data_IF_945803466209
#
_entry.id   IF_945803466209
#
_cell.length_a   1.000
_cell.length_b   1.000
_cell.length_c   1.000
_cell.angle_alpha   90.00
_cell.angle_beta   90.00
_cell.angle_gamma   90.00
#
_symmetry.space_group_name_H-M   'P 1'
#
loop_
_entity.id
_entity.type
_entity.pdbx_description
1 polymer ?
#
# COMPACT_ATOMS: atom_id res chain seq x y z
N UNK A 1 7.31 5.60 14.54
CA UNK A 1 6.40 6.07 12.95
C UNK A 1 7.25 7.03 11.92
N UNK A 2 7.00 6.41 10.62
CA UNK A 2 7.33 7.20 9.35
C UNK A 2 6.64 8.04 9.07
N UNK A 3 7.74 9.28 8.43
CA UNK A 3 6.87 10.60 7.98
C UNK A 3 6.14 9.91 6.69
N UNK A 4 4.62 10.29 6.27
CA UNK A 4 4.48 9.79 4.50
C UNK A 4 3.88 10.93 4.31
N UNK A 5 3.00 11.01 2.65
CA UNK A 5 2.48 11.81 2.01
C UNK A 5 1.28 11.06 1.47
N UNK A 6 -0.01 11.86 0.90
CA UNK A 6 -0.73 11.39 -0.11
C UNK A 6 -1.29 10.42 0.40
N UNK A 7 -1.23 8.95 -0.51
CA UNK A 7 -2.04 7.94 0.17
C UNK A 7 -0.74 6.46 0.47
N UNK A 8 -0.27 6.62 2.04
CA UNK A 8 0.76 5.96 2.30
C UNK A 8 1.87 6.04 1.89
N UNK A 9 2.64 7.34 1.05
CA UNK A 9 4.01 6.93 0.54
C UNK A 9 4.68 7.20 1.42
N UNK A 10 5.54 6.85 1.27
CA UNK A 10 6.69 7.02 2.65
C UNK A 10 7.89 7.73 1.99
N UNK A 11 8.36 8.81 3.04
CA UNK A 11 9.18 9.89 2.62
C UNK A 11 10.33 9.83 3.67
N UNK A 12 10.92 8.59 3.32
CA UNK A 12 12.24 8.64 4.65
C UNK A 12 13.53 9.55 4.72
N UNK A 13 13.43 10.37 4.06
CA UNK A 13 14.81 11.44 3.92
C UNK A 13 14.24 12.55 3.19
N UNK A 14 14.65 13.98 3.33
CA UNK A 14 15.14 15.10 2.66
C UNK A 14 15.53 14.72 1.34
N UNK A 15 16.43 13.75 0.88
CA UNK A 15 16.46 13.26 -0.73
C UNK A 15 15.30 12.98 -1.16
N UNK A 16 14.24 12.11 -0.95
CA UNK A 16 13.05 11.90 -1.17
C UNK A 16 12.17 12.92 -1.24
N UNK A 17 11.46 13.63 -0.31
CA UNK A 17 11.09 15.10 -0.15
C UNK A 17 11.01 15.74 -1.19
N UNK A 18 12.92 16.08 -1.58
CA UNK A 18 13.15 17.15 -2.68
C UNK A 18 12.41 16.33 -3.90
N UNK A 19 12.32 15.31 -4.34
CA UNK A 19 12.11 15.27 -5.44
C UNK A 19 10.20 14.77 -5.72
N UNK A 20 9.33 15.43 -4.17
CA UNK A 20 7.56 15.55 -4.67
C UNK A 20 7.26 17.08 -5.17
N UNK A 21 6.54 16.61 -6.24
CA UNK A 21 6.09 18.02 -6.93
C UNK A 21 5.17 18.29 -5.73
N UNK A 22 5.61 19.39 -5.06
CA UNK A 22 4.64 20.43 -3.83
C UNK A 22 4.67 21.53 -4.26
N UNK A 23 3.74 22.15 -4.10
CA UNK A 23 3.16 23.55 -4.08
C UNK A 23 2.73 24.27 -3.05
N UNK A 24 3.54 25.50 -3.13
CA UNK A 24 2.63 26.41 -1.79
C UNK A 24 1.90 26.46 -1.59
N UNK A 25 0.89 26.09 -0.89
CA UNK A 25 -0.84 26.51 -0.33
C UNK A 25 -1.56 27.44 -0.50
N UNK A 26 -0.92 28.56 -0.06
CA UNK A 26 -1.18 29.53 -0.55
C UNK A 26 -2.14 30.43 -1.99
N UNK A 27 -0.91 29.67 -2.57
CA UNK A 27 -0.64 30.60 -4.06
C UNK A 27 -0.39 29.39 -4.83
N UNK A 28 -0.03 28.30 -4.69
CA UNK A 28 -0.44 27.40 -5.88
C UNK A 28 0.70 27.16 -6.89
N UNK A 29 1.75 28.02 -6.48
CA UNK A 29 2.93 28.10 -7.07
C UNK A 29 4.07 26.77 -6.65
N UNK A 30 4.41 26.19 -7.39
CA UNK A 30 5.80 25.30 -7.70
C UNK A 30 6.57 25.74 -6.78
N UNK A 31 6.65 24.79 -5.10
CA UNK A 31 7.85 24.93 -4.31
C UNK A 31 9.04 24.99 -4.72
N UNK A 32 9.87 25.48 -3.95
CA UNK A 32 11.36 25.45 -4.03
C UNK A 32 12.26 24.58 -3.35
N UNK A 33 13.63 24.25 -3.29
CA UNK A 33 13.93 23.22 -2.75
C UNK A 33 14.32 23.48 -1.56
N UNK A 34 14.51 25.27 -0.99
CA UNK A 34 14.55 25.63 0.10
C UNK A 34 13.25 25.49 1.11
N UNK A 35 11.84 25.94 0.14
CA UNK A 35 11.00 25.49 1.07
C UNK A 35 10.53 23.96 0.91
N UNK A 36 10.71 23.19 0.42
CA UNK A 36 10.85 21.91 0.65
C UNK A 36 11.74 21.40 1.74
N UNK A 37 12.60 21.83 1.88
CA UNK A 37 13.61 21.33 3.02
C UNK A 37 13.18 22.56 4.11
N UNK A 38 12.27 23.18 4.85
CA UNK A 38 12.02 24.48 5.58
C UNK A 38 10.83 23.83 6.08
N UNK A 39 10.06 22.76 5.13
CA UNK A 39 8.48 22.25 5.41
C UNK A 39 9.14 21.05 6.10
N UNK A 40 9.97 20.02 5.49
CA UNK A 40 9.91 18.91 5.82
C UNK A 40 11.10 18.41 7.34
N UNK A 41 11.55 19.82 7.80
CA UNK A 41 12.62 19.59 8.63
C UNK A 41 11.68 20.00 9.68
N UNK A 42 10.89 21.45 9.47
CA UNK A 42 9.50 21.58 10.78
C UNK A 42 8.79 20.36 10.77
N UNK A 43 8.11 19.91 9.54
CA UNK A 43 7.80 18.74 10.47
C UNK A 43 8.40 17.41 11.40
N UNK A 44 9.86 17.29 10.32
CA UNK A 44 10.68 16.35 11.93
C UNK A 44 10.93 17.26 13.11
N UNK A 45 10.86 18.35 13.14
CA UNK A 45 10.60 18.73 14.28
C UNK A 45 9.99 18.59 15.66
N UNK A 46 8.17 18.37 14.17
CA UNK A 46 7.42 18.47 15.45
C UNK A 46 7.16 16.43 15.10
N UNK A 47 7.79 15.85 15.13
CA UNK A 47 7.89 14.80 15.15
C UNK A 47 7.11 14.46 16.61
N UNK A 48 5.95 13.66 16.23
CA UNK A 48 5.16 12.71 16.86
C UNK A 48 4.80 11.63 16.91
N UNK A 49 4.76 10.16 17.74
CA UNK A 49 5.13 8.73 17.58
C UNK A 49 3.09 8.97 17.32
N UNK A 50 2.76 8.31 16.30
CA UNK A 50 1.48 7.86 15.98
C UNK A 50 0.54 9.47 15.68
N UNK A 51 0.87 9.76 15.81
CA UNK A 51 0.11 11.37 15.40
C UNK A 51 -0.27 11.48 13.76
N UNK A 52 -1.77 11.60 13.28
CA UNK A 52 -2.27 11.53 12.09
C UNK A 52 -1.84 12.58 11.11
N UNK A 53 -2.04 12.59 10.12
CA UNK A 53 -1.64 13.72 8.89
C UNK A 53 -2.18 15.32 9.71
N UNK A 54 -3.37 14.94 9.99
CA UNK A 54 -3.86 16.37 10.40
C UNK A 54 -2.89 17.33 11.60
N UNK A 55 -3.06 16.40 12.38
CA UNK A 55 -1.51 17.03 13.53
C UNK A 55 -1.24 18.02 12.55
N UNK A 56 -0.38 16.85 11.68
CA UNK A 56 0.85 17.87 11.01
C UNK A 56 0.85 19.60 10.14
N UNK A 57 -0.62 19.56 9.79
CA UNK A 57 -0.91 20.66 9.08
C UNK A 57 -0.65 21.97 9.01
N UNK A 58 -0.70 22.03 10.42
CA UNK A 58 0.11 23.77 11.05
C UNK A 58 1.29 24.02 11.38
N UNK A 59 1.80 22.64 10.80
CA UNK A 59 3.27 22.92 10.45
C UNK A 59 4.04 22.55 9.14
N UNK A 60 2.82 22.57 8.36
CA UNK A 60 3.49 22.46 6.50
C UNK A 60 2.21 24.16 6.17
N UNK A 61 3.44 24.21 5.47
CA UNK A 61 2.97 25.25 4.03
C UNK A 61 2.65 24.81 2.86
N UNK A 62 3.45 23.97 2.70
CA UNK A 62 3.18 23.04 1.57
C UNK A 62 2.37 21.83 1.18
N UNK A 63 1.61 21.91 0.23
CA UNK A 63 0.67 20.60 -0.21
C UNK A 63 0.91 20.00 -1.59
N UNK A 64 0.41 18.31 -1.46
CA UNK A 64 0.81 18.26 -2.80
C UNK A 64 -0.63 18.14 -3.61
N UNK A 65 -0.55 18.02 -4.98
CA UNK A 65 -1.89 18.54 -5.55
C UNK A 65 -2.53 17.02 -6.09
N UNK A 66 -3.90 17.04 -5.74
CA UNK A 66 -4.17 15.47 -6.75
C UNK A 66 -3.56 14.95 -7.57
N UNK A 67 -3.20 15.85 -8.40
CA UNK A 67 -2.89 14.98 -9.60
C UNK A 67 -1.39 14.51 -8.99
N UNK A 68 -0.34 15.00 -8.21
CA UNK A 68 0.43 14.40 -7.77
C UNK A 68 0.57 13.09 -7.31
N UNK A 69 -0.41 13.21 -6.28
CA UNK A 69 -0.69 12.26 -5.52
C UNK A 69 -1.61 10.91 -6.16
N UNK A 70 -2.30 11.14 -7.29
CA UNK A 70 -2.44 9.91 -8.54
C UNK A 70 -1.58 9.35 -9.08
N UNK A 71 -0.26 10.42 -9.23
CA UNK A 71 0.91 9.70 -10.19
C UNK A 71 1.51 8.62 -9.36
N UNK A 72 2.15 9.12 -8.00
CA UNK A 72 2.34 8.66 -6.83
C UNK A 72 1.84 7.22 -6.58
N UNK A 73 0.41 7.12 -6.46
CA UNK A 73 -0.30 6.24 -6.40
C UNK A 73 -0.54 4.76 -7.82
N UNK A 74 0.01 5.65 -8.91
CA UNK A 74 -0.07 4.61 -9.83
C UNK A 74 1.39 3.57 -10.10
N UNK A 75 2.55 4.88 -9.60
CA UNK A 75 3.78 4.34 -9.32
C UNK A 75 3.65 3.19 -8.74
N UNK A 76 2.94 3.01 -7.59
CA UNK A 76 3.12 2.14 -6.60
C UNK A 76 1.91 0.63 -7.05
N UNK A 77 1.26 1.01 -7.46
CA UNK A 77 0.52 -0.07 -8.12
C UNK A 77 1.40 -0.46 -9.46
N UNK A 78 1.72 0.04 -10.15
CA UNK A 78 2.64 -0.75 -11.07
C UNK A 78 3.45 -0.89 -10.34
N UNK A 79 4.45 -0.93 -9.65
CA UNK A 79 5.63 -1.21 -8.84
C UNK A 79 5.16 -2.49 -8.22
N UNK A 80 3.79 -2.93 -7.52
CA UNK A 80 3.37 -3.88 -6.70
C UNK A 80 3.03 -4.95 -7.23
N UNK A 81 2.72 -4.58 -8.60
CA UNK A 81 1.54 -5.43 -9.69
C UNK A 81 3.21 -6.22 -10.77
N UNK A 82 3.96 -5.35 -10.63
CA UNK A 82 5.51 -6.03 -11.60
C UNK A 82 6.04 -6.99 -10.07
N UNK A 83 6.43 -6.93 -9.22
CA UNK A 83 6.38 -7.53 -7.74
C UNK A 83 5.71 -8.85 -7.59
N UNK A 84 4.51 -8.43 -7.74
CA UNK A 84 3.48 -9.83 -7.73
C UNK A 84 3.64 -10.87 -8.86
N UNK A 85 3.64 -10.30 -10.04
CA UNK A 85 3.84 -11.23 -10.88
C UNK A 85 5.01 -12.06 -11.27
N UNK A 86 6.37 -11.51 -10.56
CA UNK A 86 7.46 -12.08 -9.78
C UNK A 86 7.47 -12.75 -9.16
N UNK A 87 6.26 -12.95 -8.08
CA UNK A 87 5.78 -13.80 -7.18
C UNK A 87 5.20 -15.26 -7.23
N UNK A 88 3.94 -14.37 -8.59
CA UNK A 88 2.87 -15.40 -9.08
C UNK A 88 2.81 -14.92 -10.06
N UNK A 89 3.78 -15.86 -11.07
CA UNK A 89 3.76 -16.00 -12.81
C UNK A 89 2.44 -15.84 -13.56
N UNK A 90 1.08 -16.43 -13.05
CA UNK A 90 -0.15 -16.72 -13.41
C UNK A 90 -0.99 -15.77 -12.82
N UNK A 91 -0.16 -14.96 -12.21
CA UNK A 91 -1.31 -13.35 -11.31
C UNK A 91 -2.60 -12.77 -11.90
N UNK A 92 -1.84 -12.76 -13.63
CA UNK A 92 -3.43 -11.98 -14.25
C UNK A 92 -4.55 -13.08 -14.35
N UNK A 93 -4.22 -14.47 -14.16
CA UNK A 93 -5.38 -15.68 -14.44
C UNK A 93 -6.43 -16.10 -13.21
N UNK A 94 -5.86 -15.16 -11.90
CA UNK A 94 -6.12 -14.83 -11.03
C UNK A 94 -7.71 -14.61 -10.81
N UNK A 95 -8.87 -15.19 -10.10
CA UNK A 95 -9.90 -14.53 -10.23
C UNK A 95 -9.94 -13.10 -9.04
N UNK A 96 -10.80 -12.08 -9.55
CA UNK A 96 -10.52 -10.35 -9.41
C UNK A 96 -10.44 -10.61 -8.20
N UNK A 97 -11.15 -11.45 -7.23
CA UNK A 97 -11.03 -11.21 -5.63
C UNK A 97 -9.69 -11.63 -4.71
N UNK A 98 -8.94 -12.67 -5.65
CA UNK A 98 -7.61 -12.69 -5.50
C UNK A 98 -6.73 -11.76 -5.72
N UNK A 99 -6.82 -11.13 -6.57
CA UNK A 99 -6.06 -10.13 -7.39
C UNK A 99 -5.98 -8.98 -6.41
N UNK A 100 -7.25 -8.94 -6.27
CA UNK A 100 -7.33 -7.69 -5.10
C UNK A 100 -6.75 -8.05 -3.79
N UNK A 101 -6.82 -9.17 -3.16
CA UNK A 101 -6.52 -9.62 -1.85
C UNK A 101 -4.56 -9.61 -1.73
N UNK A 102 -4.07 -9.77 -2.82
CA UNK A 102 -2.46 -9.96 -2.98
C UNK A 102 -2.46 -8.31 -2.90
N UNK A 103 -2.74 -7.90 -3.66
CA UNK A 103 -2.40 -6.43 -3.78
C UNK A 103 -2.63 -5.34 -2.79
N UNK A 104 -3.66 -5.97 -1.50
CA UNK A 104 -4.00 -5.52 -0.53
C UNK A 104 -2.60 -5.56 0.78
N UNK A 105 -2.30 -7.37 0.54
CA UNK A 105 -1.14 -7.59 0.92
C UNK A 105 0.09 -6.51 1.10
N UNK A 106 0.29 -7.10 -0.16
CA UNK A 106 1.81 -6.47 -1.14
C UNK A 106 1.84 -4.90 -0.63
N UNK A 107 1.04 -3.82 -0.99
CA UNK A 107 0.66 -2.89 -0.12
C UNK A 107 1.23 -2.43 1.20
N UNK A 108 0.56 -3.19 2.02
CA UNK A 108 0.71 -3.05 3.30
C UNK A 108 2.13 -4.16 3.58
N UNK A 109 2.77 -4.81 3.04
CA UNK A 109 3.92 -6.09 3.51
C UNK A 109 5.07 -5.36 2.46
N UNK A 110 4.80 -4.51 1.64
CA UNK A 110 6.25 -4.61 1.07
C UNK A 110 6.42 -6.32 0.18
N UNK A 111 6.67 -6.27 -1.19
CA UNK A 111 7.79 -8.02 -1.69
C UNK A 111 8.43 -8.59 -0.82
N UNK A 112 9.40 -8.36 -0.18
CA UNK A 112 10.11 -8.82 1.17
C UNK A 112 9.17 -9.24 2.26
N UNK A 113 8.52 -8.80 2.37
CA UNK A 113 7.87 -9.37 3.91
C UNK A 113 6.84 -10.38 3.22
N UNK A 114 6.37 -10.15 2.08
CA UNK A 114 5.00 -10.88 2.02
C UNK A 114 5.42 -12.21 1.08
N UNK A 115 6.88 -12.40 0.41
CA UNK A 115 7.78 -13.57 0.77
C UNK A 115 8.12 -14.10 1.98
N UNK A 116 8.85 -13.69 2.24
CA UNK A 116 9.46 -13.88 3.65
C UNK A 116 8.80 -14.32 4.61
N UNK A 117 7.77 -13.89 4.58
CA UNK A 117 6.95 -14.21 6.51
C UNK A 117 6.03 -14.92 6.13
N UNK A 118 5.46 -14.72 4.94
CA UNK A 118 4.20 -15.24 4.43
C UNK A 118 4.53 -16.97 3.47
N UNK A 119 5.01 -17.75 3.98
CA UNK A 119 5.41 -18.82 2.81
C UNK A 119 3.93 -19.77 3.23
N UNK A 120 3.19 -19.77 3.54
CA UNK A 120 2.15 -20.80 3.67
C UNK A 120 1.15 -19.80 2.90
N UNK A 121 0.81 -18.80 3.48
CA UNK A 121 0.29 -17.82 1.85
C UNK A 121 0.17 -18.47 0.35
N UNK A 122 1.68 -18.44 0.58
CA UNK A 122 2.08 -17.68 -0.83
C UNK A 122 2.12 -19.41 -1.60
N UNK A 123 2.37 -20.08 -0.32
CA UNK A 123 1.83 -21.96 -0.79
C UNK A 123 1.07 -22.17 -1.76
N UNK A 124 0.03 -21.87 -0.80
CA UNK A 124 -1.81 -22.06 -1.35
C UNK A 124 -2.03 -21.06 -2.38
N UNK A 125 -1.34 -20.13 -2.45
CA UNK A 125 -1.68 -19.07 -3.81
C UNK A 125 -1.51 -20.08 -5.03
N UNK A 126 -0.13 -19.99 -4.96
CA UNK A 126 0.63 -20.76 -6.05
C UNK A 126 -0.42 -21.93 -6.57
N UNK A 127 -0.55 -22.49 -5.32
CA UNK A 127 -1.26 -23.84 -5.39
C UNK A 127 -3.11 -23.70 -5.79
N UNK A 128 -3.33 -22.79 -6.52
CA UNK A 128 -5.00 -22.12 -6.08
C UNK A 128 -5.89 -22.87 -5.39
N UNK A 129 -5.32 -22.55 -3.94
CA UNK A 129 -6.61 -23.02 -2.58
C UNK A 129 -6.52 -21.96 -2.15
N UNK A 130 -7.72 -21.11 -2.15
CA UNK A 130 -8.19 -20.46 -1.75
C UNK A 130 -8.66 -19.97 -0.25
N UNK A 131 -9.36 -21.00 -0.04
CA UNK A 131 -9.40 -21.65 1.18
C UNK A 131 -8.43 -21.53 2.08
N UNK A 132 -7.45 -22.15 2.06
CA UNK A 132 -6.02 -22.27 2.50
C UNK A 132 -5.47 -21.04 2.18
N UNK A 133 -5.42 -19.91 1.60
CA UNK A 133 -4.58 -19.06 1.04
C UNK A 133 -5.47 -17.69 1.97
N UNK A 134 -7.10 -17.92 2.39
CA UNK A 134 -7.81 -17.32 3.40
C UNK A 134 -7.13 -17.48 5.32
N UNK A 135 -6.91 -18.49 4.76
CA UNK A 135 -6.55 -18.69 6.78
C UNK A 135 -4.90 -18.46 6.56
N UNK A 136 -4.19 -18.34 5.79
CA UNK A 136 -2.78 -17.89 6.01
C UNK A 136 -2.51 -16.35 5.99
N UNK A 137 -3.72 -15.61 5.55
CA UNK A 137 -3.30 -14.46 5.26
C UNK A 137 -3.92 -13.15 6.41
N UNK A 138 -3.77 -13.69 7.62
CA UNK A 138 -3.72 -12.59 8.84
C UNK A 138 -1.94 -12.01 9.20
N UNK A 139 -2.49 -10.52 8.87
CA UNK A 139 -1.44 -9.83 9.24
C UNK A 139 -1.49 -9.46 11.02
N UNK A 140 -0.44 -9.62 11.65
CA UNK A 140 -0.10 -8.94 12.74
C UNK A 140 -0.38 -7.13 13.19
N UNK A 141 -0.61 -6.86 13.77
CA UNK A 141 -0.44 -5.18 14.84
C UNK A 141 0.57 -4.67 13.66
N UNK A 142 0.64 -3.44 13.11
CA UNK A 142 -0.55 -2.43 13.41
C UNK A 142 -1.43 -2.65 12.37
N UNK A 143 -1.61 -3.97 11.19
CA UNK A 143 -3.15 -4.32 11.55
C UNK A 143 -4.28 -4.51 11.18
N UNK A 144 -5.32 -3.66 11.29
CA UNK A 144 -6.48 -3.82 12.19
C UNK A 144 -7.34 -5.14 11.81
N UNK A 145 -8.11 -5.78 12.34
CA UNK A 145 -8.91 -7.07 12.58
C UNK A 145 -9.35 -6.40 11.32
N UNK A 146 -10.93 -5.48 10.81
CA UNK A 146 -11.74 -5.04 9.98
C UNK A 146 -10.77 -5.40 8.56
N UNK A 147 -9.49 -4.55 8.63
CA UNK A 147 -8.81 -5.30 7.08
C UNK A 147 -7.99 -6.49 6.96
N UNK A 148 -7.78 -6.70 7.96
CA UNK A 148 -7.49 -8.41 7.79
C UNK A 148 -8.72 -9.45 7.44
N UNK A 149 -10.14 -9.07 7.84
CA UNK A 149 -11.41 -9.70 7.50
C UNK A 149 -11.70 -9.12 6.51
N UNK A 150 -11.27 -8.35 5.99
CA UNK A 150 -11.60 -7.60 4.29
C UNK A 150 -10.93 -8.66 3.33
N UNK A 151 -9.45 -8.75 3.83
CA UNK A 151 -8.52 -9.82 2.63
C UNK A 151 -8.80 -10.87 3.22
N UNK A 152 -9.15 -11.33 3.74
CA UNK A 152 -9.63 -12.82 4.36
C UNK A 152 -10.89 -13.56 3.56
N UNK A 153 -11.81 -12.38 3.41
CA UNK A 153 -13.30 -12.64 2.94
C UNK A 153 -13.18 -12.31 1.03
N UNK A 154 -11.89 -11.99 1.23
CA UNK A 154 -11.96 -12.04 -0.83
C UNK A 154 -11.17 -13.55 -1.07
N UNK A 155 -10.54 -13.85 -0.10
CA UNK A 155 -9.85 -15.31 -0.54
C UNK A 155 -11.32 -15.95 -0.40
N UNK A 156 -11.88 -15.95 0.38
CA UNK A 156 -13.18 -17.13 0.61
C UNK A 156 -14.00 -17.05 -0.52
N UNK A 157 -14.51 -15.46 -0.80
CA UNK A 157 -15.29 -15.39 -1.94
C UNK A 157 -14.69 -15.73 -3.02
N UNK A 158 -13.60 -16.07 -3.31
CA UNK A 158 -12.86 -16.58 -4.65
C UNK A 158 -12.71 -18.82 -4.47
N UNK A 159 -12.52 -19.05 -3.36
CA UNK A 159 -12.80 -20.66 -3.08
C UNK A 159 -14.38 -21.09 -3.08
N UNK A 160 -15.37 -20.40 -2.86
CA UNK A 160 -16.44 -20.24 -3.20
C UNK A 160 -17.17 -20.56 -4.51
N UNK A 161 -16.46 -19.27 -5.41
CA UNK A 161 -16.57 -18.93 -6.83
C UNK A 161 -15.90 -20.28 -7.38
N UNK A 162 -14.99 -20.80 -7.23
CA UNK A 162 -14.22 -21.99 -7.92
C UNK A 162 -15.14 -23.53 -7.35
N UNK A 163 -15.29 -23.60 -6.47
CA UNK A 163 -16.41 -24.44 -5.97
C UNK A 163 -17.75 -24.56 -6.92
N UNK A 164 -18.46 -23.40 -7.17
CA UNK A 164 -19.46 -23.58 -7.83
C UNK A 164 -19.17 -24.37 -9.73
N UNK A 165 -18.18 -23.78 -10.04
CA UNK A 165 -17.61 -24.05 -11.34
C UNK A 165 -17.51 -25.18 -11.49
N UNK A 166 -16.91 -25.91 -10.42
CA UNK A 166 -16.71 -27.17 -10.42
C UNK A 166 -17.51 -28.59 -10.38
N UNK A 167 -18.73 -27.85 -9.92
CA UNK A 167 -19.97 -28.32 -9.79
C UNK A 167 -20.76 -28.36 -10.86
N UNK A 168 -20.95 -27.75 -11.66
CA UNK A 168 -21.56 -27.19 -13.17
C UNK A 168 -21.56 -27.99 -14.35
N UNK A 169 -20.13 -28.42 -14.28
CA UNK A 169 -19.78 -29.31 -14.94
C UNK A 169 -19.55 -30.56 -14.95
#
# INVERSE_FOLDING_TARGET
>A
GHMTIGVGHLVPNLAAALKLNLVVGKTGAIATKEQITADYENVKKHWLANAAAPYYKKYTQLIMKKVEVNRLINQHINKFYTELKRLYPDFDDYPTEVRLALLDMIFNLGMTKLRNLFPKLNKAVKAKKWAEAAAESRRKFPVSDARNNYVRALFEAAAKNAEKTSTEN
#
